data_IF_685995367985
#
_entry.id   IF_685995367985
#
_cell.length_a   1.000
_cell.length_b   1.000
_cell.length_c   1.000
_cell.angle_alpha   90.00
_cell.angle_beta   90.00
_cell.angle_gamma   90.00
#
_symmetry.space_group_name_H-M   'P 1'
#
loop_
_entity.id
_entity.type
_entity.pdbx_description
1 polymer ?
#
# COMPACT_ATOMS: atom_id res chain seq x y z
N UNK A 1 18.54 24.80 -15.12
CA UNK A 1 19.16 23.35 -15.04
C UNK A 1 18.82 22.85 -13.96
N UNK A 2 18.06 21.45 -14.06
CA UNK A 2 17.65 20.81 -13.05
C UNK A 2 18.76 19.88 -12.69
N UNK A 3 18.49 19.79 -11.65
CA UNK A 3 19.43 18.54 -10.48
C UNK A 3 18.75 17.67 -10.76
N UNK A 4 19.33 16.38 -11.23
CA UNK A 4 18.52 14.80 -10.90
C UNK A 4 19.27 14.13 -9.99
N UNK A 5 18.31 13.08 -9.84
CA UNK A 5 19.24 12.13 -8.85
C UNK A 5 19.59 10.69 -9.66
N UNK A 6 20.23 10.13 -9.78
CA UNK A 6 20.79 8.88 -10.76
C UNK A 6 21.71 7.45 -9.26
N UNK A 7 21.38 6.41 -10.10
CA UNK A 7 22.02 5.48 -8.98
C UNK A 7 22.82 4.72 -10.23
N UNK A 8 23.66 4.49 -10.38
CA UNK A 8 24.79 3.62 -10.88
C UNK A 8 24.27 2.15 -10.72
N UNK A 9 24.30 1.45 -11.78
CA UNK A 9 23.86 0.41 -11.76
C UNK A 9 25.04 -1.11 -11.94
N UNK A 10 26.28 -0.63 -11.92
CA UNK A 10 27.53 -1.47 -11.78
C UNK A 10 28.01 -0.99 -10.27
N UNK A 11 27.81 -0.12 -10.06
CA UNK A 11 28.95 -0.12 -8.19
C UNK A 11 27.49 0.44 -7.23
N UNK A 12 26.66 0.43 -7.85
CA UNK A 12 25.42 1.32 -6.79
C UNK A 12 25.35 2.30 -6.09
N UNK A 13 26.37 3.05 -6.42
CA UNK A 13 26.62 4.74 -5.61
C UNK A 13 25.62 5.75 -6.57
N UNK A 14 25.05 6.22 -5.05
CA UNK A 14 24.20 7.28 -5.73
C UNK A 14 24.71 8.72 -5.87
N UNK A 15 24.32 9.04 -6.51
CA UNK A 15 24.80 10.90 -6.94
C UNK A 15 23.95 12.10 -7.94
N UNK A 16 24.38 12.92 -7.64
CA UNK A 16 23.60 14.21 -8.28
C UNK A 16 24.02 15.16 -9.54
N UNK A 17 23.60 14.91 -10.63
CA UNK A 17 24.17 16.20 -11.41
C UNK A 17 23.59 16.42 -12.32
N UNK A 18 23.82 18.08 -12.80
CA UNK A 18 23.01 18.86 -13.38
C UNK A 18 22.69 18.60 -14.62
N UNK A 19 21.55 18.21 -15.41
CA UNK A 19 21.75 18.18 -16.86
C UNK A 19 20.81 18.93 -17.47
N UNK A 20 21.36 19.28 -18.75
CA UNK A 20 20.99 20.24 -19.13
C UNK A 20 19.59 19.83 -20.04
N UNK A 21 18.61 20.72 -20.22
CA UNK A 21 17.49 20.08 -20.98
C UNK A 21 17.51 19.42 -22.38
N UNK A 22 18.27 20.28 -22.32
CA UNK A 22 18.46 19.69 -24.02
C UNK A 22 19.66 18.07 -24.25
N UNK A 23 20.04 17.47 -22.47
CA UNK A 23 21.27 16.87 -22.90
C UNK A 23 20.18 15.71 -22.52
N UNK A 24 20.65 14.27 -23.31
CA UNK A 24 20.45 13.37 -23.33
C UNK A 24 20.60 12.51 -21.83
N UNK A 25 20.01 11.91 -20.53
CA UNK A 25 20.24 11.29 -19.62
C UNK A 25 21.66 10.19 -20.29
N UNK A 26 21.60 9.18 -20.94
CA UNK A 26 21.85 8.58 -21.86
C UNK A 26 23.63 8.98 -21.44
N UNK A 27 23.89 10.44 -21.72
CA UNK A 27 25.55 11.00 -21.35
C UNK A 27 25.64 10.79 -20.20
N UNK A 28 25.08 10.55 -19.13
CA UNK A 28 25.45 10.73 -17.56
C UNK A 28 26.24 9.32 -17.68
N UNK A 29 27.53 9.73 -16.48
CA UNK A 29 28.41 8.58 -16.51
C UNK A 29 28.70 8.73 -15.29
N UNK A 30 28.69 7.46 -14.04
CA UNK A 30 28.96 7.38 -12.66
C UNK A 30 30.15 7.78 -12.30
N UNK A 31 30.29 9.13 -11.60
CA UNK A 31 31.47 10.02 -10.97
C UNK A 31 32.24 8.48 -10.38
N UNK A 32 32.14 7.91 -9.56
CA UNK A 32 32.66 6.51 -9.18
C UNK A 32 33.75 5.48 -9.58
N UNK A 33 32.68 5.16 -10.63
CA UNK A 33 33.20 3.81 -11.97
C UNK A 33 32.98 4.28 -13.41
N UNK A 34 32.83 4.99 -13.97
CA UNK A 34 33.02 5.72 -15.44
C UNK A 34 32.14 4.92 -16.10
N UNK A 35 31.14 4.16 -15.61
CA UNK A 35 29.76 2.99 -15.97
C UNK A 35 29.14 4.24 -16.71
N UNK A 36 28.14 4.14 -17.80
CA UNK A 36 27.35 5.16 -18.51
C UNK A 36 26.12 4.66 -17.84
N UNK A 37 26.08 3.09 -17.52
CA UNK A 37 24.97 2.41 -16.91
C UNK A 37 24.27 2.85 -15.53
N UNK A 38 23.43 4.45 -15.57
CA UNK A 38 22.83 5.25 -14.69
C UNK A 38 21.26 5.05 -14.73
N UNK A 39 20.22 5.17 -13.16
CA UNK A 39 18.73 4.98 -13.63
C UNK A 39 18.86 6.33 -12.89
N UNK A 40 17.72 7.10 -13.11
CA UNK A 40 17.27 8.42 -12.63
C UNK A 40 16.68 7.70 -11.52
N UNK A 41 17.08 8.74 -10.07
CA UNK A 41 15.96 8.08 -9.36
C UNK A 41 14.88 9.39 -9.24
N UNK A 42 13.73 8.57 -8.59
CA UNK A 42 12.74 10.09 -8.11
C UNK A 42 12.80 9.66 -6.68
N UNK A 43 12.67 11.20 -6.16
CA UNK A 43 12.70 11.36 -4.69
C UNK A 43 11.27 11.21 -4.49
N UNK A 44 11.07 10.65 -3.01
CA UNK A 44 10.02 10.54 -2.35
C UNK A 44 9.28 11.87 -1.96
N UNK A 45 7.74 11.98 -2.46
CA UNK A 45 7.19 13.63 -2.01
C UNK A 45 6.51 12.73 -1.66
N UNK A 46 5.87 13.66 -0.43
CA UNK A 46 4.58 13.66 -0.31
C UNK A 46 3.43 14.74 -0.03
N UNK A 47 2.25 14.26 -0.89
CA UNK A 47 1.44 15.30 -1.02
C UNK A 47 0.80 15.68 0.15
N UNK A 48 0.73 17.14 -0.02
CA UNK A 48 -0.53 17.71 1.62
C UNK A 48 -1.90 16.88 1.23
N UNK A 49 -2.32 16.51 2.65
CA UNK A 49 -4.06 16.24 2.53
C UNK A 49 -4.22 17.26 2.98
N UNK A 50 -6.01 17.86 2.72
CA UNK A 50 -6.80 18.66 2.76
C UNK A 50 -7.53 18.04 4.25
N UNK A 51 -8.21 19.15 4.91
CA UNK A 51 -8.66 17.61 6.01
C UNK A 51 -9.80 17.43 5.36
N UNK A 52 -10.60 17.95 4.25
CA UNK A 52 -11.70 16.93 3.38
C UNK A 52 -11.24 15.68 3.01
N UNK A 53 -9.90 15.36 2.90
CA UNK A 53 -9.34 13.88 2.01
C UNK A 53 -9.00 13.29 3.28
N UNK A 54 -9.12 13.91 4.73
CA UNK A 54 -8.90 12.98 5.45
C UNK A 54 -10.36 12.89 6.25
N UNK A 55 -11.05 13.64 6.58
CA UNK A 55 -12.80 13.03 6.69
C UNK A 55 -13.08 12.28 6.00
N UNK A 56 -13.00 11.76 4.61
CA UNK A 56 -13.55 11.52 3.32
C UNK A 56 -12.87 9.73 4.18
N UNK A 57 -11.50 10.07 3.88
CA UNK A 57 -11.27 8.45 4.45
C UNK A 57 -11.14 7.79 5.57
N UNK A 58 -11.77 8.72 6.73
CA UNK A 58 -12.31 8.24 7.93
C UNK A 58 -13.96 8.02 7.73
N UNK A 59 -14.68 8.50 6.71
CA UNK A 59 -15.62 8.16 6.94
C UNK A 59 -15.74 6.72 5.62
N UNK A 60 -15.25 6.66 4.73
CA UNK A 60 -14.80 5.76 4.00
C UNK A 60 -14.81 4.38 4.95
N UNK A 61 -13.94 4.57 6.01
CA UNK A 61 -13.58 3.08 7.09
C UNK A 61 -15.24 2.74 7.95
N UNK A 62 -15.74 3.98 8.45
CA UNK A 62 -16.93 4.09 9.17
C UNK A 62 -17.75 3.35 8.47
N UNK A 63 -17.79 3.29 6.96
CA UNK A 63 -19.06 3.00 6.08
C UNK A 63 -18.88 1.67 5.89
N UNK A 64 -17.70 0.91 6.09
CA UNK A 64 -16.86 -0.08 5.47
C UNK A 64 -17.24 -1.38 6.95
N UNK A 65 -17.45 0.04 7.99
CA UNK A 65 -17.47 -1.17 9.13
C UNK A 65 -19.26 -0.79 9.69
N UNK A 66 -19.37 -0.17 8.72
CA UNK A 66 -21.15 -0.14 9.20
C UNK A 66 -21.97 -0.56 8.46
N UNK A 67 -21.58 -1.41 7.08
CA UNK A 67 -21.92 -2.21 5.91
C UNK A 67 -21.71 -3.66 6.32
N UNK A 68 -22.92 -4.10 7.00
CA UNK A 68 -23.13 -6.19 7.41
C UNK A 68 -22.80 -6.84 6.10
N UNK A 69 -23.28 -6.28 4.81
CA UNK A 69 -22.77 -7.08 3.67
C UNK A 69 -21.37 -7.10 2.76
N UNK A 70 -20.65 -6.56 3.65
CA UNK A 70 -19.03 -6.42 2.98
C UNK A 70 -18.24 -7.22 3.75
N UNK A 71 -18.56 -8.84 3.09
CA UNK A 71 -17.83 -10.03 3.91
C UNK A 71 -16.34 -9.37 4.02
N UNK A 72 -15.55 -8.92 3.56
CA UNK A 72 -14.32 -8.59 4.38
C UNK A 72 -14.42 -7.94 5.56
N UNK A 73 -15.18 -6.94 6.21
CA UNK A 73 -15.51 -6.36 7.75
C UNK A 73 -16.21 -7.70 8.54
N UNK A 74 -17.28 -8.44 8.19
CA UNK A 74 -17.44 -9.80 8.84
C UNK A 74 -16.30 -10.71 8.48
N UNK A 75 -15.54 -10.89 8.05
CA UNK A 75 -14.42 -11.78 7.87
C UNK A 75 -13.37 -11.15 8.99
N UNK A 76 -13.23 -9.89 8.78
CA UNK A 76 -12.33 -9.33 9.84
C UNK A 76 -12.93 -9.04 11.09
N UNK A 77 -14.07 -9.51 11.86
CA UNK A 77 -14.84 -9.44 13.23
C UNK A 77 -14.24 -10.65 13.46
N UNK A 78 -14.94 -11.67 12.74
CA UNK A 78 -15.42 -12.99 13.40
C UNK A 78 -13.21 -13.66 13.44
N UNK A 79 -12.42 -13.13 12.80
CA UNK A 79 -10.87 -13.76 13.14
C UNK A 79 -10.59 -12.62 14.29
N UNK A 80 -11.02 -11.67 14.48
CA UNK A 80 -10.99 -10.76 15.74
C UNK A 80 -11.84 -11.87 16.88
N UNK A 81 -12.82 -12.23 16.87
CA UNK A 81 -13.70 -12.88 17.56
C UNK A 81 -13.31 -14.38 17.98
N UNK A 82 -12.65 -15.45 16.74
CA UNK A 82 -12.16 -16.13 16.99
C UNK A 82 -10.50 -16.21 17.78
N UNK A 83 -9.62 -15.39 17.80
CA UNK A 83 -9.26 -15.13 18.79
C UNK A 83 -8.84 -14.26 20.31
N UNK A 84 -10.40 -13.97 20.72
CA UNK A 84 -10.86 -13.83 22.15
C UNK A 84 -11.40 -14.85 22.46
N UNK A 85 -12.10 -15.63 21.78
CA UNK A 85 -13.00 -16.96 22.55
C UNK A 85 -12.11 -18.25 21.88
N UNK A 86 -12.08 -19.34 23.14
CA UNK A 86 -11.41 -20.62 23.29
C UNK A 86 -11.78 -21.05 21.94
N UNK A 87 -10.94 -22.02 21.04
CA UNK A 87 -11.28 -23.31 20.33
C UNK A 87 -12.20 -23.98 20.19
N UNK A 88 -12.90 -24.22 21.14
CA UNK A 88 -14.39 -24.48 21.18
C UNK A 88 -15.54 -24.04 20.84
N UNK A 89 -15.17 -22.49 21.03
CA UNK A 89 -16.57 -21.99 20.69
C UNK A 89 -16.83 -21.53 19.26
N UNK A 90 -15.46 -21.54 18.70
CA UNK A 90 -15.14 -21.13 17.13
C UNK A 90 -16.31 -22.53 16.22
N UNK A 91 -16.20 -23.87 16.83
CA UNK A 91 -16.83 -24.52 16.31
C UNK A 91 -18.10 -24.82 16.32
N UNK A 92 -18.78 -24.35 17.24
CA UNK A 92 -19.90 -24.09 17.86
C UNK A 92 -20.75 -22.98 17.02
N UNK A 93 -20.03 -21.76 16.72
CA UNK A 93 -20.10 -20.55 16.71
C UNK A 93 -20.73 -20.67 14.41
N UNK A 94 -19.40 -21.69 14.06
CA UNK A 94 -19.60 -22.09 12.35
C UNK A 94 -20.48 -22.75 12.46
N UNK A 95 -20.85 -24.02 13.07
CA UNK A 95 -22.37 -24.35 13.13
C UNK A 95 -23.75 -23.45 13.19
N UNK A 96 -23.51 -22.99 14.24
CA UNK A 96 -24.98 -21.44 14.51
C UNK A 96 -24.74 -21.03 13.10
N UNK A 97 -23.98 -20.18 12.99
CA UNK A 97 -23.83 -19.25 11.79
C UNK A 97 -24.61 -20.15 10.01
N UNK A 98 -24.05 -21.38 10.09
CA UNK A 98 -24.18 -22.67 8.91
C UNK A 98 -26.07 -23.18 9.17
N UNK A 99 -26.06 -23.02 10.35
CA UNK A 99 -27.87 -23.33 10.77
C UNK A 99 -28.82 -22.00 10.27
N UNK A 100 -28.20 -21.30 10.41
CA UNK A 100 -29.12 -19.46 10.40
C UNK A 100 -29.22 -19.54 9.19
N UNK A 101 -28.24 -19.59 8.06
CA UNK A 101 -28.20 -19.72 6.69
C UNK A 101 -29.01 -20.79 5.86
N UNK A 102 -28.78 -21.59 6.32
CA UNK A 102 -29.49 -22.88 5.64
C UNK A 102 -30.98 -22.63 6.09
N UNK A 103 -31.57 -21.81 7.28
CA UNK A 103 -32.92 -21.75 8.06
C UNK A 103 -33.58 -20.50 6.27
N UNK A 104 -32.69 -19.76 5.79
CA UNK A 104 -33.81 -19.53 5.05
C UNK A 104 -34.59 -19.31 3.74
N UNK A 105 -34.96 -21.17 3.53
CA UNK A 105 -35.49 -21.79 2.59
C UNK A 105 -36.43 -22.20 3.30
N UNK A 106 -37.61 -21.64 3.45
CA UNK A 106 -38.88 -22.09 3.44
C UNK A 106 -39.94 -21.09 3.10
#
# INVERSE_FOLDING_TARGET
MPIYEFECQKCHAKFSELVGISESLESVTCPKCGANRVQKLVSRFRRGRSEDDRLSEVSDRLDSMSDPDSGQATRELVREMGKALDEDFSDEAEEMFEEDMDGGAK
#
